data_IF_267274900872
#
_entry.id   IF_267274900872
#
_cell.length_a   1.000
_cell.length_b   1.000
_cell.length_c   1.000
_cell.angle_alpha   90.00
_cell.angle_beta   90.00
_cell.angle_gamma   90.00
#
_symmetry.space_group_name_H-M   'P 1'
#
loop_
_entity.id
_entity.type
_entity.pdbx_description
1 polymer ?
#
# COMPACT_ATOMS: atom_id res chain seq x y z
N UNK A 1 -13.60 18.78 27.18
CA UNK A 1 -14.14 18.77 25.76
C UNK A 1 -13.59 19.11 24.56
N UNK A 2 -12.31 20.06 24.65
CA UNK A 2 -11.61 20.24 23.92
C UNK A 2 -10.56 19.31 22.83
N UNK A 3 -9.88 18.28 24.16
CA UNK A 3 -8.95 17.25 23.79
C UNK A 3 -9.94 16.06 22.93
N UNK A 4 -10.67 15.82 23.24
CA UNK A 4 -11.24 14.70 22.60
C UNK A 4 -12.07 15.13 21.17
N UNK A 5 -12.66 16.05 20.73
CA UNK A 5 -12.29 17.22 19.50
C UNK A 5 -11.11 17.15 18.71
N UNK A 6 -10.17 17.46 19.29
CA UNK A 6 -8.68 17.06 18.74
C UNK A 6 -8.25 16.16 17.84
N UNK A 7 -8.78 15.46 19.13
CA UNK A 7 -8.04 13.22 19.03
C UNK A 7 -9.00 13.41 17.79
N UNK A 8 -10.74 13.19 17.58
CA UNK A 8 -11.32 12.62 16.65
C UNK A 8 -11.48 13.44 15.49
N UNK A 9 -10.88 14.54 15.25
CA UNK A 9 -10.83 15.26 14.17
C UNK A 9 -9.59 14.70 13.65
N UNK A 10 -8.24 14.25 14.09
CA UNK A 10 -6.89 14.03 13.62
C UNK A 10 -7.22 12.34 13.20
N UNK A 11 -7.72 11.71 14.17
CA UNK A 11 -8.43 10.38 12.99
C UNK A 11 -8.64 10.74 11.87
N UNK A 12 -10.10 11.09 11.86
CA UNK A 12 -10.97 11.27 10.67
C UNK A 12 -9.92 11.80 9.25
N UNK A 13 -9.07 13.15 9.59
CA UNK A 13 -8.14 13.05 8.92
C UNK A 13 -7.35 12.54 8.69
N UNK A 14 -6.77 11.58 9.42
CA UNK A 14 -5.88 10.32 9.13
C UNK A 14 -6.51 8.60 8.36
N UNK A 15 -8.04 8.59 8.68
CA UNK A 15 -8.61 7.82 7.81
C UNK A 15 -8.64 8.51 6.36
N UNK A 16 -9.44 9.85 6.21
CA UNK A 16 -9.54 10.59 4.66
C UNK A 16 -8.19 10.12 4.37
N UNK A 17 -7.08 10.36 4.80
CA UNK A 17 -5.36 10.60 4.00
C UNK A 17 -5.01 9.32 3.75
N UNK A 18 -5.45 8.30 4.30
CA UNK A 18 -5.01 6.68 3.31
C UNK A 18 -5.77 6.60 2.90
N UNK A 19 -7.31 6.40 2.95
CA UNK A 19 -8.19 6.55 1.47
C UNK A 19 -7.71 7.22 0.37
N UNK A 20 -7.29 8.37 0.48
CA UNK A 20 -7.04 8.96 -0.41
C UNK A 20 -5.62 8.63 -1.34
N UNK A 21 -4.43 7.76 -0.35
CA UNK A 21 -3.68 7.02 -0.52
C UNK A 21 -3.80 5.64 -1.38
N UNK A 22 -4.60 4.94 -0.82
CA UNK A 22 -4.79 3.90 -1.49
C UNK A 22 -5.23 4.00 -3.00
N UNK A 23 -6.60 4.96 -2.92
CA UNK A 23 -7.31 5.25 -4.05
C UNK A 23 -6.13 5.84 -5.01
N UNK A 24 -5.11 6.91 -5.38
CA UNK A 24 -4.25 7.26 -5.62
C UNK A 24 -3.79 6.23 -6.07
N UNK A 25 -2.85 5.01 -5.64
CA UNK A 25 -2.93 4.34 -5.87
C UNK A 25 -3.10 3.15 -6.85
N UNK A 26 -4.35 2.84 -6.42
CA UNK A 26 -5.14 2.05 -6.81
C UNK A 26 -5.72 2.66 -8.12
N UNK A 27 -5.81 4.07 -8.41
CA UNK A 27 -5.73 4.41 -10.00
C UNK A 27 -4.53 4.57 -10.79
N UNK A 28 -3.13 4.84 -10.24
CA UNK A 28 -2.02 4.23 -10.90
C UNK A 28 -2.29 3.05 -11.48
N UNK A 29 -2.90 1.66 -11.28
CA UNK A 29 -2.36 0.65 -11.39
C UNK A 29 -3.58 0.43 -12.78
N UNK A 30 -4.58 1.42 -12.30
CA UNK A 30 -6.30 0.97 -13.27
C UNK A 30 -5.11 1.66 -14.68
N UNK A 31 -4.75 3.09 -14.69
CA UNK A 31 -4.67 3.71 -15.81
C UNK A 31 -3.09 3.38 -16.49
N UNK A 32 -2.28 2.82 -15.87
CA UNK A 32 -0.45 2.82 -16.59
C UNK A 32 -0.11 1.44 -16.67
N UNK A 33 -0.54 0.48 -15.46
CA UNK A 33 -0.28 -0.76 -15.64
C UNK A 33 -1.12 -1.96 -16.25
N UNK A 34 -0.27 -3.04 -17.31
CA UNK A 34 -0.65 -3.50 -18.20
C UNK A 34 -1.52 -4.82 -17.50
N UNK A 35 -2.66 -5.52 -18.33
CA UNK A 35 -4.09 -6.20 -18.03
C UNK A 35 -3.38 -7.49 -16.89
N UNK A 36 -2.21 -7.71 -16.89
CA UNK A 36 -1.59 -8.97 -17.00
C UNK A 36 -1.90 -9.12 -15.00
N UNK A 37 -2.49 -8.44 -13.99
CA UNK A 37 -2.93 -8.51 -13.11
C UNK A 37 -3.97 -9.45 -12.48
N UNK A 38 -3.76 -9.83 -11.62
CA UNK A 38 -4.86 -11.17 -11.23
C UNK A 38 -6.28 -10.08 -11.27
N UNK A 39 -5.74 -8.13 -10.94
CA UNK A 39 -7.50 -7.41 -10.76
C UNK A 39 -8.11 -8.07 -11.67
N UNK A 40 -7.54 -7.63 -12.94
CA UNK A 40 -7.90 -7.38 -14.29
C UNK A 40 -9.54 -8.80 -14.96
N UNK A 41 -8.52 -9.92 -14.21
CA UNK A 41 -9.31 -11.18 -14.11
C UNK A 41 -10.67 -11.16 -13.45
N UNK A 42 -10.44 -10.74 -12.14
CA UNK A 42 -12.05 -10.04 -11.57
C UNK A 42 -12.77 -9.12 -11.91
N UNK A 43 -12.00 -7.87 -12.62
CA UNK A 43 -12.41 -7.49 -13.87
C UNK A 43 -13.46 -7.35 -15.06
N UNK A 44 -12.70 -9.05 -15.88
CA UNK A 44 -13.31 -9.48 -16.86
C UNK A 44 -14.61 -10.36 -16.35
N UNK A 45 -14.56 -10.85 -15.11
CA UNK A 45 -15.54 -11.69 -14.92
C UNK A 45 -17.03 -10.43 -14.31
N UNK A 46 -16.82 -9.43 -13.77
CA UNK A 46 -17.65 -8.58 -13.64
C UNK A 46 -18.17 -7.86 -14.77
N UNK A 47 -17.95 -7.79 -15.99
CA UNK A 47 -17.97 -7.39 -17.39
C UNK A 47 -17.34 -5.78 -17.37
N UNK A 48 -16.31 -5.29 -17.03
CA UNK A 48 -15.92 -3.93 -16.76
C UNK A 48 -14.67 -3.77 -17.27
N UNK A 49 -14.36 -4.40 -17.71
CA UNK A 49 -12.25 -4.38 -18.76
C UNK A 49 -12.51 -3.24 -19.82
N UNK A 50 -13.39 -3.88 -20.61
CA UNK A 50 -13.62 -2.40 -21.38
C UNK A 50 -13.73 -1.34 -21.39
N UNK A 51 -14.26 -0.96 -20.59
CA UNK A 51 -14.40 0.58 -19.62
C UNK A 51 -12.58 1.08 -19.31
N UNK A 52 -12.05 -0.20 -18.78
CA UNK A 52 -10.90 0.10 -17.78
C UNK A 52 -9.91 0.29 -18.97
N UNK A 53 -9.82 -0.45 -20.00
CA UNK A 53 -8.57 -0.57 -21.32
C UNK A 53 -8.98 0.54 -21.75
N UNK A 54 -9.84 1.36 -22.12
CA UNK A 54 -10.27 2.65 -22.93
C UNK A 54 -9.59 3.77 -21.79
N UNK A 55 -9.47 3.65 -20.48
CA UNK A 55 -8.98 4.45 -19.38
C UNK A 55 -7.42 4.20 -19.49
N UNK A 56 -6.90 3.43 -19.96
CA UNK A 56 -5.09 3.32 -20.13
C UNK A 56 -4.52 4.52 -20.85
N UNK A 57 -2.81 5.04 -20.45
CA UNK A 57 -2.84 5.92 -20.86
C UNK A 57 -1.37 5.22 -20.89
N UNK A 58 -0.25 5.56 -21.46
CA UNK A 58 1.06 5.28 -21.92
C UNK A 58 2.06 5.26 -20.99
N UNK A 59 1.89 4.42 -20.09
CA UNK A 59 3.23 4.28 -18.65
C UNK A 59 4.23 5.59 -19.32
N UNK A 60 4.98 5.61 -20.86
CA UNK A 60 5.99 6.65 -20.65
C UNK A 60 6.07 7.68 -20.53
N UNK A 61 4.12 8.40 -20.35
CA UNK A 61 4.16 10.11 -19.57
C UNK A 61 4.83 9.80 -17.79
N UNK A 62 5.10 8.78 -17.54
CA UNK A 62 5.22 9.07 -15.75
C UNK A 62 6.50 7.89 -15.60
N UNK A 63 7.66 8.69 -14.83
CA UNK A 63 8.75 8.23 -14.52
C UNK A 63 8.57 6.98 -13.98
N UNK A 64 9.60 5.86 -14.22
CA UNK A 64 9.30 4.68 -14.05
C UNK A 64 9.49 4.61 -12.41
N UNK A 65 10.31 5.49 -11.82
CA UNK A 65 10.44 5.32 -10.27
C UNK A 65 8.85 5.73 -9.86
N UNK A 66 8.07 6.44 -9.96
CA UNK A 66 6.62 6.72 -9.67
C UNK A 66 5.78 6.13 -10.16
N UNK A 67 6.13 5.03 -11.27
CA UNK A 67 5.01 4.44 -11.75
C UNK A 67 5.20 2.57 -10.74
N UNK A 68 6.17 2.47 -10.76
CA UNK A 68 6.85 0.79 -10.20
C UNK A 68 7.13 0.68 -8.08
N UNK A 69 7.67 1.94 -8.39
CA UNK A 69 8.10 2.20 -6.84
C UNK A 69 7.40 2.79 -5.37
N UNK A 70 6.82 3.98 -5.95
CA UNK A 70 6.08 4.86 -5.19
C UNK A 70 4.62 3.98 -4.92
N UNK A 71 3.81 3.61 -5.70
CA UNK A 71 2.48 2.97 -5.07
C UNK A 71 2.72 2.04 -3.79
N UNK A 72 4.02 1.27 -3.95
CA UNK A 72 4.43 0.26 -3.26
C UNK A 72 5.04 1.00 -1.63
N UNK A 73 5.06 2.45 -1.65
CA UNK A 73 5.81 2.56 -0.64
C UNK A 73 4.26 3.40 0.06
N UNK A 74 3.68 4.45 -1.26
CA UNK A 74 2.32 4.65 -0.37
C UNK A 74 1.50 4.11 0.38
N UNK A 75 1.23 2.88 -0.35
CA UNK A 75 0.26 1.91 0.61
C UNK A 75 0.89 1.20 2.08
N UNK A 76 2.14 0.87 2.28
CA UNK A 76 2.98 0.92 3.35
C UNK A 76 2.50 1.93 4.32
N UNK A 77 2.88 2.67 3.75
CA UNK A 77 2.91 4.17 4.75
C UNK A 77 1.17 4.60 4.70
N UNK A 78 0.10 4.22 4.04
CA UNK A 78 -1.35 4.27 4.48
C UNK A 78 -1.64 3.10 5.74
N UNK A 79 -1.27 1.94 5.14
CA UNK A 79 -1.14 0.95 6.41
C UNK A 79 -0.64 1.18 7.94
N UNK A 80 0.65 1.77 7.68
CA UNK A 80 1.18 2.45 8.63
C UNK A 80 0.61 3.24 9.59
N UNK A 81 -0.21 4.52 9.13
CA UNK A 81 -0.94 5.50 9.40
C UNK A 81 -1.94 4.89 9.85
N UNK A 82 -3.39 4.12 9.61
CA UNK A 82 -3.87 3.23 9.58
C UNK A 82 -3.99 2.37 11.45
N UNK A 83 -2.85 1.97 11.02
CA UNK A 83 -2.73 1.02 12.32
C UNK A 83 -2.14 1.81 13.48
N UNK A 84 -1.39 2.94 13.19
CA UNK A 84 -1.34 4.31 14.31
C UNK A 84 -2.55 4.67 14.66
N UNK A 85 -3.83 5.01 14.07
CA UNK A 85 -4.93 5.51 14.11
C UNK A 85 -5.63 4.50 15.04
N UNK A 86 -5.98 3.21 14.82
CA UNK A 86 -6.35 2.18 15.48
C UNK A 86 -5.93 2.30 16.78
N UNK A 87 -4.64 2.63 17.48
CA UNK A 87 -4.08 2.58 18.37
C UNK A 87 -4.06 3.56 18.86
N UNK A 88 -4.74 4.65 18.12
CA UNK A 88 -4.44 6.00 19.17
C UNK A 88 -3.52 6.58 18.98
N UNK A 89 -2.66 6.45 18.06
CA UNK A 89 -0.99 6.80 17.63
C UNK A 89 -0.51 7.06 18.87
N UNK A 90 -0.41 5.63 19.63
CA UNK A 90 0.67 5.20 20.77
C UNK A 90 1.60 4.04 20.35
N UNK A 91 2.58 4.81 19.83
CA UNK A 91 3.61 3.53 18.67
C UNK A 91 3.88 2.58 20.00
N UNK A 92 4.36 2.74 21.47
CA UNK A 92 4.66 1.55 21.86
C UNK A 92 3.73 0.62 22.08
N UNK A 93 2.46 0.60 21.87
CA UNK A 93 1.44 -0.34 21.86
C UNK A 93 1.07 -1.27 20.16
N UNK A 94 1.44 -0.24 19.17
CA UNK A 94 1.15 -0.99 17.62
C UNK A 94 2.58 -1.17 17.27
N UNK A 95 3.73 -0.84 17.38
CA UNK A 95 4.96 -0.87 16.25
C UNK A 95 5.23 -2.33 15.94
N UNK A 96 4.77 -3.12 16.72
CA UNK A 96 4.96 -4.91 16.51
C UNK A 96 4.25 -5.10 14.93
N UNK A 97 2.94 -4.71 14.93
CA UNK A 97 1.73 -4.47 13.59
C UNK A 97 2.39 -3.65 12.88
N UNK A 98 2.41 -2.49 13.00
CA UNK A 98 3.33 -1.37 11.82
C UNK A 98 4.48 -2.04 11.48
N UNK A 99 5.37 -2.84 11.99
CA UNK A 99 6.45 -4.14 11.11
C UNK A 99 6.36 -5.17 10.86
N UNK A 100 4.87 -6.39 10.65
CA UNK A 100 4.85 -6.90 9.91
C UNK A 100 4.72 -6.79 8.25
N UNK A 101 4.37 -5.55 8.10
CA UNK A 101 4.33 -5.40 6.53
C UNK A 101 5.35 -5.39 5.90
N UNK A 102 5.96 -4.41 6.20
CA UNK A 102 7.48 -3.92 5.78
C UNK A 102 8.44 -5.27 6.20
N UNK A 103 8.59 -5.52 7.48
CA UNK A 103 9.18 -7.26 7.70
C UNK A 103 9.06 -8.35 6.05
N UNK A 104 7.63 -8.58 5.55
CA UNK A 104 7.51 -9.28 4.30
C UNK A 104 7.78 -8.73 3.28
N UNK A 105 7.48 -7.58 3.35
CA UNK A 105 7.81 -6.57 2.17
C UNK A 105 9.14 -6.84 1.73
N UNK A 106 9.73 -6.49 2.63
CA UNK A 106 11.52 -6.18 2.30
C UNK A 106 12.07 -7.21 2.13
N UNK A 107 11.72 -8.82 2.71
CA UNK A 107 12.01 -10.02 2.99
C UNK A 107 11.76 -10.75 1.50
N UNK A 108 10.32 -10.48 1.09
CA UNK A 108 10.27 -10.80 -0.35
C UNK A 108 10.95 -10.33 -1.90
N UNK A 109 10.97 -8.78 -1.48
CA UNK A 109 12.45 -8.39 -2.05
C UNK A 109 13.90 -9.33 -2.03
N UNK A 110 14.48 -9.44 -0.66
CA UNK A 110 15.72 -9.97 -0.91
C UNK A 110 15.38 -11.38 -1.00
N UNK A 111 14.51 -12.32 -1.24
CA UNK A 111 14.09 -13.65 -1.58
C UNK A 111 14.41 -13.90 -3.01
N UNK A 112 13.50 -12.53 -4.10
CA UNK A 112 14.18 -12.30 -5.14
C UNK A 112 15.49 -12.27 -6.00
N UNK A 113 16.67 -11.78 -5.05
CA UNK A 113 18.13 -11.34 -5.82
C UNK A 113 18.21 -13.30 -5.84
N UNK A 114 18.30 -14.39 -5.49
CA UNK A 114 18.68 -15.96 -5.27
C UNK A 114 17.61 -16.52 -5.90
N UNK A 115 16.26 -15.80 -6.68
CA UNK A 115 15.70 -16.63 -7.70
C UNK A 115 14.62 -17.54 -7.04
N UNK A 116 14.55 -17.48 -5.47
CA UNK A 116 13.87 -18.30 -4.62
C UNK A 116 12.26 -17.95 -4.74
N UNK A 117 11.84 -16.24 -4.92
CA UNK A 117 10.79 -15.97 -5.26
C UNK A 117 10.69 -15.43 -6.81
N UNK A 118 9.56 -15.49 -7.36
CA UNK A 118 9.23 -14.97 -8.86
C UNK A 118 8.98 -13.44 -8.13
N UNK A 119 9.57 -12.20 -9.00
CA UNK A 119 10.09 -10.48 -9.34
C UNK A 119 11.60 -10.85 -9.84
N UNK A 120 11.77 -9.25 -9.36
CA UNK A 120 13.39 -8.75 -9.88
C UNK A 120 13.32 -7.69 -8.76
N UNK A 121 14.59 -7.96 -8.04
CA UNK A 121 15.13 -7.69 -7.25
C UNK A 121 15.51 -5.92 -7.42
N UNK A 122 14.72 -5.14 -6.81
CA UNK A 122 15.05 -3.47 -7.06
C UNK A 122 15.18 -3.08 -5.79
N UNK A 123 16.11 -2.02 -5.58
CA UNK A 123 16.85 -1.61 -4.55
C UNK A 123 15.97 -0.22 -3.94
N UNK A 124 15.13 0.00 -5.11
CA UNK A 124 14.18 1.55 -5.23
C UNK A 124 12.79 0.72 -4.44
N UNK A 125 12.36 -0.41 -4.29
CA UNK A 125 11.61 -1.01 -3.59
C UNK A 125 11.49 -0.72 -2.36
N UNK A 126 13.05 -1.54 -1.80
CA UNK A 126 13.44 -1.35 -0.75
C UNK A 126 13.75 0.07 -0.13
N UNK A 127 14.29 1.04 -0.79
CA UNK A 127 14.59 2.33 -0.70
C UNK A 127 12.47 3.10 0.11
N UNK A 128 11.74 2.52 -1.02
CA UNK A 128 10.80 3.31 -1.15
C UNK A 128 9.89 2.75 0.41
N UNK A 129 10.12 1.60 0.97
CA UNK A 129 9.16 0.61 1.68
C UNK A 129 9.92 1.41 2.92
N UNK A 130 11.22 1.71 3.45
CA UNK A 130 11.65 2.47 4.37
C UNK A 130 11.37 4.39 4.27
N UNK A 131 11.36 5.03 3.03
CA UNK A 131 10.82 5.76 3.37
C UNK A 131 9.61 6.07 4.23
N UNK A 132 8.49 4.95 3.49
CA UNK A 132 7.19 4.87 3.61
C UNK A 132 7.12 4.86 5.14
N UNK A 133 7.95 3.86 5.98
CA UNK A 133 8.01 3.67 7.41
C UNK A 133 8.04 4.37 8.53
N UNK A 134 9.59 5.45 7.92
CA UNK A 134 9.80 6.25 8.76
C UNK A 134 8.99 8.07 8.76
N UNK A 135 8.50 7.87 7.12
CA UNK A 135 7.15 8.93 7.34
C UNK A 135 6.58 8.57 8.25
N UNK A 136 5.92 7.51 8.45
CA UNK A 136 4.46 7.02 8.62
C UNK A 136 4.66 6.60 10.45
N UNK A 137 5.95 6.48 11.42
CA UNK A 137 6.52 6.54 12.24
C UNK A 137 6.63 8.36 12.64
N UNK A 138 6.78 8.66 11.78
CA UNK A 138 7.53 10.86 12.02
C UNK A 138 5.90 10.98 12.23
N UNK A 139 5.04 10.42 11.19
CA UNK A 139 3.34 10.82 11.00
C UNK A 139 2.71 10.45 12.86
N UNK A 140 3.16 9.71 12.77
CA UNK A 140 2.12 8.96 14.17
C UNK A 140 2.92 9.92 15.32
N UNK A 141 4.16 9.90 15.47
CA UNK A 141 4.84 10.79 16.75
C UNK A 141 4.12 12.23 16.48
N UNK A 142 4.42 12.88 15.71
CA UNK A 142 3.64 14.33 15.21
C UNK A 142 2.00 14.21 16.31
N UNK A 143 1.34 13.44 15.49
CA UNK A 143 0.03 13.44 15.97
C UNK A 143 -0.13 13.11 17.38
N UNK A 144 0.45 12.14 18.29
CA UNK A 144 0.86 11.88 19.47
C UNK A 144 0.88 13.06 20.33
N UNK A 145 2.25 14.07 19.90
CA UNK A 145 2.62 14.66 19.98
C UNK A 145 1.33 15.98 20.44
N UNK A 146 0.75 16.53 19.08
CA UNK A 146 -0.26 17.43 18.88
C UNK A 146 -1.67 16.89 19.83
N UNK A 147 -1.98 15.98 19.21
CA UNK A 147 -3.46 15.52 19.22
C UNK A 147 -3.63 14.81 20.72
N UNK A 148 -2.57 14.52 21.46
CA UNK A 148 -2.86 14.09 22.60
C UNK A 148 -2.35 14.76 24.04
N UNK A 149 -1.35 16.05 23.50
CA UNK A 149 -0.48 16.27 25.07
C UNK A 149 -1.38 16.28 26.20
N UNK A 150 -2.80 16.93 25.83
CA UNK A 150 -3.90 16.98 27.36
C UNK A 150 -4.29 15.44 27.47
N UNK A 151 -4.38 14.62 27.08
CA UNK A 151 -4.97 13.49 27.28
C UNK A 151 -4.20 12.53 28.22
N UNK A 152 -4.19 11.86 29.06
CA UNK A 152 -3.41 11.31 30.14
C UNK A 152 -3.29 9.73 29.43
N UNK A 153 -2.13 9.25 29.96
CA UNK A 153 -1.30 8.08 29.00
C UNK A 153 -2.23 6.91 29.34
N UNK A 154 -3.03 7.07 30.64
CA UNK A 154 -3.64 5.71 31.17
C UNK A 154 -4.95 5.17 30.61
N UNK A 155 -5.60 6.38 30.47
CA UNK A 155 -6.86 6.65 29.59
C UNK A 155 -6.80 6.14 28.17
N UNK A 156 -5.92 5.86 27.42
CA UNK A 156 -5.08 5.95 26.39
C UNK A 156 -5.05 3.90 26.25
N UNK A 157 -5.06 3.59 27.27
CA UNK A 157 -4.91 2.25 27.45
C UNK A 157 -5.13 0.82 27.39
N UNK A 158 -6.86 1.33 26.82
CA UNK A 158 -7.91 0.51 27.14
C UNK A 158 -7.17 -0.85 25.89
N UNK A 159 -6.66 -1.89 25.55
CA UNK A 159 -6.54 -2.92 24.99
C UNK A 159 -7.68 -3.49 24.64
N UNK A 160 -8.74 -3.18 23.38
CA UNK A 160 -9.70 -3.92 23.36
C UNK A 160 -9.81 -5.37 22.37
N UNK A 161 -10.70 -6.45 22.25
CA UNK A 161 -10.64 -7.14 21.48
C UNK A 161 -11.21 -6.71 20.08
N UNK A 162 -11.50 -5.03 19.98
CA UNK A 162 -12.52 -4.67 18.62
C UNK A 162 -11.17 -4.03 18.10
N UNK A 163 -9.99 -3.46 18.85
CA UNK A 163 -8.76 -2.99 18.42
C UNK A 163 -7.94 -4.09 17.68
N UNK A 164 -7.76 -5.23 18.20
CA UNK A 164 -6.80 -6.16 17.56
C UNK A 164 -7.72 -6.80 16.13
N UNK A 165 -9.28 -7.01 16.52
CA UNK A 165 -10.27 -7.43 15.04
C UNK A 165 -9.76 -6.25 13.93
N UNK A 166 -9.78 -4.65 14.41
CA UNK A 166 -9.25 -3.93 13.35
C UNK A 166 -8.12 -4.02 12.67
N UNK A 167 -7.35 -4.32 13.83
CA UNK A 167 -5.94 -4.64 13.17
C UNK A 167 -5.59 -5.84 12.19
N UNK A 168 -6.60 -6.91 12.54
CA UNK A 168 -6.19 -7.85 11.48
C UNK A 168 -7.17 -7.72 10.36
N UNK A 169 -8.28 -7.26 10.29
CA UNK A 169 -8.96 -6.77 9.15
C UNK A 169 -8.13 -5.91 8.58
N UNK A 170 -7.58 -5.01 8.89
CA UNK A 170 -6.65 -3.99 7.89
C UNK A 170 -5.66 -4.36 7.50
N UNK A 171 -4.91 -5.74 8.26
CA UNK A 171 -3.80 -6.53 7.71
C UNK A 171 -4.31 -7.22 6.93
N UNK A 172 -5.23 -7.86 6.67
CA UNK A 172 -6.07 -8.79 5.52
C UNK A 172 -6.23 -8.44 4.59
N UNK A 173 -6.81 -7.31 4.46
CA UNK A 173 -7.02 -5.96 3.64
C UNK A 173 -5.94 -5.79 2.43
N UNK A 174 -4.83 -5.14 3.20
CA UNK A 174 -3.58 -4.64 2.77
C UNK A 174 -2.79 -5.49 2.16
N UNK A 175 -2.88 -7.17 2.57
CA UNK A 175 -2.50 -8.05 2.35
C UNK A 175 -3.36 -8.72 0.93
N UNK A 176 -4.63 -8.68 1.27
CA UNK A 176 -5.48 -8.60 -0.40
C UNK A 176 -4.84 -7.72 -1.50
N UNK A 177 -4.62 -6.44 -0.97
CA UNK A 177 -4.57 -5.78 -2.15
C UNK A 177 -3.31 -5.68 -2.59
N UNK A 178 -2.15 -6.34 -1.97
CA UNK A 178 -0.97 -6.29 -2.72
C UNK A 178 -0.86 -7.83 -3.07
N UNK A 179 -1.37 -8.54 -3.15
CA UNK A 179 -1.60 -10.10 -3.82
C UNK A 179 -2.48 -9.37 -4.99
N UNK A 180 -2.86 -8.63 -5.31
CA UNK A 180 -4.53 -8.42 -6.31
C UNK A 180 -3.49 -7.22 -7.09
N UNK A 181 -2.30 -6.76 -6.72
CA UNK A 181 -1.82 -6.22 -7.23
C UNK A 181 -0.70 -6.11 -7.62
N UNK A 182 -0.13 -8.07 -7.73
CA UNK A 182 1.28 -8.33 -8.24
C UNK A 182 1.33 -8.11 -9.31
N UNK A 183 2.65 -7.78 -10.36
CA UNK A 183 2.48 -7.18 -11.36
C UNK A 183 3.88 -7.50 -11.86
N UNK A 184 4.15 -8.88 -11.30
CA UNK A 184 5.92 -9.30 -11.40
C UNK A 184 6.00 -9.41 -13.17
N UNK A 185 5.30 -9.34 -13.90
CA UNK A 185 5.75 -9.70 -15.73
C UNK A 185 5.77 -8.04 -16.55
N UNK A 186 4.78 -7.09 -15.54
CA UNK A 186 4.96 -5.45 -16.09
C UNK A 186 6.20 -5.38 -15.46
N UNK A 187 6.67 -5.44 -14.50
CA UNK A 187 8.08 -5.43 -13.68
C UNK A 187 9.46 -5.67 -14.97
N UNK A 188 9.37 -6.84 -15.43
CA UNK A 188 10.47 -7.27 -16.07
C UNK A 188 10.41 -7.01 -16.83
N UNK A 189 9.11 -6.36 -17.99
CA UNK A 189 9.21 -5.08 -19.22
C UNK A 189 10.00 -4.22 -19.41
N UNK A 190 10.14 -3.25 -18.01
CA UNK A 190 10.36 -2.01 -17.20
C UNK A 190 11.79 -2.15 -17.32
N UNK A 191 12.15 -3.00 -16.62
CA UNK A 191 13.81 -3.17 -16.37
C UNK A 191 14.83 -4.05 -17.28
N UNK A 192 13.92 -4.51 -18.33
CA UNK A 192 14.54 -5.02 -19.66
C UNK A 192 14.59 -3.90 -20.97
N UNK A 193 14.06 -2.84 -21.20
CA UNK A 193 13.10 -2.33 -22.16
C UNK A 193 12.68 -2.68 -22.79
N UNK A 194 12.14 -3.92 -22.91
CA UNK A 194 11.48 -4.84 -24.10
C UNK A 194 9.88 -4.66 -23.56
N UNK A 195 9.50 -3.65 -24.49
CA UNK A 195 8.05 -3.23 -24.46
C UNK A 195 7.37 -4.54 -25.05
N UNK A 196 6.55 -4.71 -24.81
CA UNK A 196 5.33 -5.93 -25.56
C UNK A 196 4.54 -6.03 -26.11
N UNK A 197 4.81 -6.07 -27.51
CA UNK A 197 4.41 -6.51 -28.87
C UNK A 197 3.32 -7.29 -28.51
N UNK A 198 1.66 -6.67 -28.40
CA UNK A 198 0.64 -7.71 -28.19
C UNK A 198 0.68 -9.16 -28.64
N UNK A 199 0.76 -10.11 -27.08
CA UNK A 199 0.49 -11.43 -27.96
C UNK A 199 -0.55 -11.22 -28.71
N UNK A 200 -0.70 -11.87 -30.34
CA UNK A 200 -1.69 -12.15 -30.77
C UNK A 200 -2.13 -13.53 -30.55
N UNK A 201 -2.69 -13.57 -29.92
CA UNK A 201 -3.80 -14.81 -29.72
C UNK A 201 -4.18 -15.30 -31.13
N UNK A 202 -2.95 -16.19 -31.74
CA UNK A 202 -3.29 -17.24 -32.37
C UNK A 202 -4.90 -18.12 -32.72
N UNK A 203 -5.72 -17.72 -32.86
CA UNK A 203 -6.74 -18.49 -32.99
C UNK A 203 -6.16 -19.19 -34.36
N UNK A 204 -5.90 -20.88 -33.36
CA UNK A 204 -5.60 -21.93 -34.25
C UNK A 204 -7.05 -22.75 -34.74
N UNK A 205 -7.49 -22.69 -36.53
CA UNK A 205 -8.32 -23.36 -36.59
C UNK A 205 -9.16 -24.72 -35.82
#
# INVERSE_FOLDING_TARGET
MTANINVRFCKSVTIVMALCCVLFCGMMYIYFRPDTLKMFHFFRYIGILDILENMKRDPSVVSSWVLYNLPDGVWLFAYTIIIGCIWNFKIRDCWMFILVMPTISISHEFMQMPGIMHGTYDPNDVFAYIVALVAGFVYIYFIEKFAFKTVRRVERRRTSSLKLFLTMFTFSLFVLLAIGSDDTVGRISANTGCSFEKVEENHGD
#
